data_IF_404046288536
#
_entry.id   IF_404046288536
#
_cell.length_a   1.000
_cell.length_b   1.000
_cell.length_c   1.000
_cell.angle_alpha   90.00
_cell.angle_beta   90.00
_cell.angle_gamma   90.00
#
_symmetry.space_group_name_H-M   'P 1'
#
loop_
_entity.id
_entity.type
_entity.pdbx_description
1 polymer ?
#
# COMPACT_ATOMS: atom_id res chain seq x y z
N UNK A 1 5.44 4.55 -13.68
CA UNK A 1 5.16 3.47 -14.65
C UNK A 1 6.01 2.59 -15.28
N UNK A 2 6.45 1.58 -14.88
CA UNK A 2 7.13 0.76 -15.92
C UNK A 2 6.54 0.16 -17.44
N UNK A 3 5.21 -0.61 -17.06
CA UNK A 3 4.61 -1.04 -17.91
C UNK A 3 2.84 -0.32 -18.36
N UNK A 4 2.71 0.26 -17.34
CA UNK A 4 1.27 0.82 -17.30
C UNK A 4 -0.17 0.38 -17.27
N UNK A 5 0.31 -0.89 -17.49
CA UNK A 5 -0.61 -2.29 -17.89
C UNK A 5 -0.97 -2.80 -16.98
N UNK A 6 -0.37 -2.87 -15.92
CA UNK A 6 -0.51 -3.42 -14.24
C UNK A 6 -1.15 -2.62 -13.14
N UNK A 7 -1.49 -1.65 -13.69
CA UNK A 7 -2.28 -0.29 -12.91
C UNK A 7 -3.98 -0.28 -12.54
N UNK A 8 -4.53 -1.03 -11.56
CA UNK A 8 -6.13 -0.84 -11.44
C UNK A 8 -6.33 0.25 -10.91
N UNK A 9 -7.35 1.30 -11.29
CA UNK A 9 -7.74 2.28 -10.86
C UNK A 9 -9.12 2.27 -9.87
N UNK A 10 -9.73 2.50 -8.99
CA UNK A 10 -11.04 2.46 -8.42
C UNK A 10 -11.35 3.68 -9.05
N UNK A 11 -13.25 3.76 -9.19
CA UNK A 11 -13.31 5.26 -9.28
C UNK A 11 -13.15 6.01 -8.70
N UNK A 12 -13.14 7.65 -8.76
CA UNK A 12 -12.26 8.59 -7.92
C UNK A 12 -10.98 8.62 -7.38
N UNK A 13 -10.08 8.17 -8.14
CA UNK A 13 -8.85 7.87 -7.43
C UNK A 13 -8.33 9.42 -8.08
N UNK A 14 -7.42 9.76 -7.18
CA UNK A 14 -6.49 10.88 -7.49
C UNK A 14 -5.43 10.83 -7.24
N UNK A 15 -4.27 11.03 -7.98
CA UNK A 15 -2.62 10.77 -8.26
C UNK A 15 -2.21 12.11 -8.49
N UNK A 16 -1.56 12.65 -7.35
CA UNK A 16 -0.86 14.16 -7.30
C UNK A 16 0.50 14.15 -8.59
N UNK A 17 1.22 14.91 -8.78
CA UNK A 17 2.06 14.75 -9.15
C UNK A 17 3.43 14.11 -8.66
N UNK A 18 4.08 13.68 -10.34
CA UNK A 18 5.65 12.85 -10.24
C UNK A 18 5.59 11.69 -9.15
N UNK A 19 4.41 11.64 -9.17
CA UNK A 19 4.30 10.08 -8.42
C UNK A 19 4.91 8.75 -10.08
N UNK A 20 5.86 7.90 -9.17
CA UNK A 20 6.50 7.07 -10.00
C UNK A 20 6.43 5.20 -9.20
N UNK A 21 5.23 4.74 -10.14
CA UNK A 21 4.82 3.46 -9.83
C UNK A 21 5.95 2.44 -10.97
N UNK A 22 6.40 1.37 -10.47
CA UNK A 22 7.00 0.15 -10.63
C UNK A 22 6.11 -0.73 -10.74
N UNK A 23 5.19 -1.16 -11.86
CA UNK A 23 4.38 -2.14 -11.78
C UNK A 23 4.46 -3.53 -12.79
N UNK A 24 6.25 -3.66 -12.49
CA UNK A 24 6.04 -5.43 -12.56
C UNK A 24 5.29 -6.64 -12.40
N UNK A 25 4.41 -6.15 -11.30
CA UNK A 25 3.19 -6.95 -10.76
C UNK A 25 2.44 -5.59 -10.50
N UNK A 26 0.84 -6.53 -10.21
CA UNK A 26 -0.39 -5.61 -10.44
C UNK A 26 0.06 -4.76 -9.10
N UNK A 27 -0.40 -3.37 -9.35
CA UNK A 27 -1.00 -1.98 -8.19
C UNK A 27 -2.17 -1.97 -8.57
N UNK A 28 -2.75 -2.85 -7.29
CA UNK A 28 -4.50 -1.69 -7.18
C UNK A 28 -4.29 -0.65 -6.44
N UNK A 29 -5.12 -0.02 -6.52
CA UNK A 29 -5.82 1.27 -5.53
C UNK A 29 -7.31 1.41 -5.44
N UNK A 30 -8.00 1.13 -4.42
CA UNK A 30 -9.41 1.23 -4.22
C UNK A 30 -9.82 2.74 -4.66
N UNK A 31 -10.76 2.67 -4.69
CA UNK A 31 -11.65 3.74 -5.11
C UNK A 31 -11.81 4.90 -4.04
N UNK A 32 -12.06 6.37 -4.26
CA UNK A 32 -11.96 7.56 -3.16
C UNK A 32 -10.61 7.58 -2.68
N UNK A 33 -9.72 6.74 -3.34
CA UNK A 33 -7.97 6.96 -2.49
C UNK A 33 -7.28 8.27 -3.31
N UNK A 34 -6.66 8.51 -2.08
CA UNK A 34 -5.96 10.41 -2.44
C UNK A 34 -4.01 10.04 -2.31
N UNK A 35 -3.37 9.76 -3.70
CA UNK A 35 -2.35 10.48 -3.74
C UNK A 35 -1.82 12.01 -3.32
N UNK A 36 -0.25 11.86 -2.30
CA UNK A 36 0.01 13.20 -2.66
C UNK A 36 1.18 12.73 -3.15
N UNK A 37 1.92 13.83 -3.57
CA UNK A 37 3.17 14.24 -4.73
C UNK A 37 4.03 13.83 -3.92
N UNK A 38 4.95 12.75 -5.72
CA UNK A 38 6.02 12.02 -5.46
C UNK A 38 5.91 10.73 -4.38
N UNK A 39 4.13 10.25 -4.83
CA UNK A 39 4.04 8.94 -4.26
C UNK A 39 4.66 7.58 -5.28
N UNK A 40 5.77 6.93 -4.54
CA UNK A 40 6.66 5.73 -5.30
C UNK A 40 5.53 4.56 -4.97
N UNK A 41 5.43 3.82 -5.83
CA UNK A 41 5.09 2.30 -4.99
C UNK A 41 5.65 1.45 -6.62
N UNK A 42 6.41 0.70 -5.37
CA UNK A 42 7.32 -0.64 -6.10
C UNK A 42 7.12 -2.00 -6.19
N UNK A 43 6.46 -2.19 -7.08
CA UNK A 43 5.88 -3.88 -7.22
C UNK A 43 7.51 -5.00 -7.38
N UNK A 44 7.91 -4.35 -8.20
CA UNK A 44 9.28 -4.94 -8.19
C UNK A 44 10.34 -5.28 -7.57
N UNK A 45 11.51 -6.02 -7.25
CA UNK A 45 13.08 -6.17 -6.73
C UNK A 45 13.38 -7.07 -7.33
N UNK A 46 14.92 -6.89 -6.76
CA UNK A 46 15.95 -8.03 -6.85
C UNK A 46 16.03 -9.13 -5.91
N UNK A 47 16.81 -10.14 -6.39
CA UNK A 47 17.70 -11.04 -5.59
C UNK A 47 18.55 -10.05 -4.84
N UNK A 48 18.65 -10.92 -3.46
CA UNK A 48 19.80 -10.33 -2.36
C UNK A 48 20.95 -10.32 -2.90
N UNK A 49 21.24 -11.57 -3.07
CA UNK A 49 22.52 -12.47 -3.32
C UNK A 49 23.19 -11.58 -4.76
N UNK A 50 24.44 -10.94 -4.50
CA UNK A 50 24.69 -10.49 -5.81
C UNK A 50 25.19 -11.58 -6.80
N UNK A 51 25.79 -13.02 -6.95
CA UNK A 51 25.15 -13.65 -7.44
C UNK A 51 24.57 -14.29 -8.18
N UNK A 52 23.39 -14.33 -7.72
CA UNK A 52 21.94 -14.62 -8.60
C UNK A 52 21.37 -13.58 -8.89
N UNK A 53 21.31 -12.28 -8.42
CA UNK A 53 20.82 -11.07 -9.16
C UNK A 53 21.90 -10.43 -10.28
N UNK A 54 23.50 -10.94 -10.35
CA UNK A 54 23.80 -10.79 -11.86
C UNK A 54 23.04 -9.60 -12.61
N UNK A 55 23.19 -8.86 -11.89
CA UNK A 55 23.04 -7.33 -12.88
C UNK A 55 21.87 -7.20 -13.68
N UNK A 56 21.55 -6.65 -15.15
CA UNK A 56 20.89 -7.36 -15.64
C UNK A 56 20.78 -8.72 -16.71
N UNK A 57 21.39 -9.32 -16.25
CA UNK A 57 21.52 -10.86 -16.94
C UNK A 57 20.82 -12.00 -15.50
N UNK A 58 20.21 -11.52 -14.44
CA UNK A 58 19.77 -12.20 -13.54
C UNK A 58 18.39 -11.93 -13.21
N UNK A 59 17.93 -12.79 -12.94
CA UNK A 59 16.13 -12.37 -12.76
C UNK A 59 15.45 -11.16 -11.59
N UNK A 60 14.44 -10.67 -12.57
CA UNK A 60 13.89 -9.68 -11.71
C UNK A 60 12.70 -10.72 -10.66
N UNK A 61 11.96 -9.91 -9.83
CA UNK A 61 11.42 -10.28 -8.86
C UNK A 61 9.92 -9.73 -8.45
N UNK A 62 8.75 -9.71 -7.99
CA UNK A 62 7.42 -9.24 -8.06
C UNK A 62 7.12 -9.68 -6.34
N UNK A 63 5.58 -8.52 -6.10
CA UNK A 63 5.09 -8.77 -5.38
C UNK A 63 3.93 -7.50 -5.93
N UNK A 64 2.57 -8.31 -5.51
CA UNK A 64 1.45 -7.10 -6.02
C UNK A 64 1.35 -5.66 -4.55
N UNK A 65 1.09 -5.24 -4.91
CA UNK A 65 1.04 -4.08 -3.69
C UNK A 65 -0.83 -3.65 -4.10
N UNK A 66 -1.44 -3.67 -2.90
CA UNK A 66 -3.13 -3.40 -2.95
C UNK A 66 -3.32 -1.95 -1.81
N UNK A 67 -3.90 -0.87 -2.63
CA UNK A 67 -3.80 0.06 -1.54
C UNK A 67 -5.91 0.32 -2.09
N UNK A 68 -6.52 0.04 -0.12
CA UNK A 68 -7.68 -0.37 -0.38
C UNK A 68 -8.30 1.52 -0.51
N UNK A 69 -10.04 1.34 -1.14
CA UNK A 69 -10.31 2.43 -0.95
C UNK A 69 -10.51 3.43 0.51
N UNK A 70 -10.62 4.81 -0.33
CA UNK A 70 -10.48 5.95 0.64
C UNK A 70 -9.67 5.74 1.62
N UNK A 71 -8.11 5.67 1.40
CA UNK A 71 -6.71 6.01 1.41
C UNK A 71 -6.53 7.39 1.14
N UNK A 72 -5.64 7.58 2.40
CA UNK A 72 -4.59 8.88 2.17
C UNK A 72 -3.18 8.42 2.25
N UNK A 73 -2.82 8.69 0.93
CA UNK A 73 -1.25 8.46 1.03
C UNK A 73 -0.49 9.95 0.96
N UNK A 74 0.30 10.30 1.75
CA UNK A 74 1.39 11.48 2.07
C UNK A 74 1.80 11.53 0.64
N UNK A 75 2.58 13.01 1.00
CA UNK A 75 3.45 12.73 -0.56
C UNK A 75 4.66 12.17 0.00
N UNK A 76 5.92 11.91 -0.85
CA UNK A 76 7.10 11.51 -1.04
C UNK A 76 6.99 10.29 0.16
N UNK A 77 6.05 9.28 -0.13
CA UNK A 77 5.42 7.73 0.24
C UNK A 77 6.24 6.59 -0.62
N UNK A 78 6.67 5.79 -0.23
CA UNK A 78 8.04 4.70 -0.75
C UNK A 78 6.75 3.82 0.17
N UNK A 79 5.82 2.50 -1.30
CA UNK A 79 5.21 1.42 -0.74
C UNK A 79 6.09 0.10 -1.24
N UNK A 80 6.75 -0.54 -0.83
CA UNK A 80 7.54 -1.90 -1.01
C UNK A 80 6.59 -3.01 -1.73
N UNK A 81 7.26 -3.94 -2.41
CA UNK A 81 7.09 -4.94 -2.87
C UNK A 81 5.89 -5.91 -1.92
N UNK A 82 4.64 -6.52 -2.42
CA UNK A 82 3.77 -7.29 -1.14
C UNK A 82 2.83 -6.79 -0.07
N UNK A 83 2.77 -5.41 -0.25
CA UNK A 83 2.31 -4.14 0.92
C UNK A 83 1.22 -4.33 0.45
N UNK A 84 -0.19 -4.70 1.13
CA UNK A 84 -1.27 -4.32 1.43
C UNK A 84 -1.72 -2.54 2.03
N UNK A 85 -2.31 -2.23 2.04
CA UNK A 85 -2.95 -0.88 2.43
C UNK A 85 -4.26 -0.99 3.02
N UNK A 86 -4.70 -1.06 3.91
CA UNK A 86 -5.83 -1.59 4.62
C UNK A 86 -7.24 -0.45 4.18
N UNK A 87 -7.75 -0.27 3.77
CA UNK A 87 -9.43 0.80 3.34
C UNK A 87 -8.86 1.75 4.58
N UNK A 88 -9.52 3.12 4.15
CA UNK A 88 -9.62 3.98 5.05
C UNK A 88 -8.24 4.56 6.00
N UNK A 89 -7.06 4.09 5.99
CA UNK A 89 -5.64 3.94 6.45
C UNK A 89 -5.32 5.26 5.54
N UNK A 90 -4.78 6.28 6.51
CA UNK A 90 -3.71 7.12 6.50
C UNK A 90 -2.24 6.66 6.69
N UNK A 91 -1.28 7.10 5.43
CA UNK A 91 0.25 7.17 5.31
C UNK A 91 0.61 8.37 5.55
N UNK A 92 1.39 8.48 6.41
CA UNK A 92 2.09 10.02 6.53
C UNK A 92 3.11 10.13 5.57
N UNK A 93 3.64 11.17 5.29
CA UNK A 93 4.28 12.11 4.51
C UNK A 93 5.71 11.42 4.64
N UNK A 94 6.29 10.88 3.59
CA UNK A 94 7.99 10.34 3.59
C UNK A 94 8.05 9.27 4.57
N UNK A 95 6.90 8.29 4.40
CA UNK A 95 6.83 7.06 5.26
C UNK A 95 7.57 6.09 4.29
N UNK A 96 8.20 4.92 4.78
CA UNK A 96 8.66 3.96 3.82
C UNK A 96 7.96 2.67 4.10
N UNK A 97 6.84 2.68 3.49
CA UNK A 97 6.01 1.23 4.05
C UNK A 97 6.52 -0.02 3.66
N UNK A 98 6.90 -1.06 4.37
CA UNK A 98 7.30 -2.25 4.67
C UNK A 98 6.63 -4.17 5.04
N UNK A 99 5.64 -3.09 5.37
CA UNK A 99 4.84 -4.15 6.04
C UNK A 99 3.23 -3.39 6.14
N UNK A 100 2.50 -4.54 5.78
CA UNK A 100 0.75 -4.36 5.34
C UNK A 100 0.30 -3.54 6.66
N UNK A 101 -0.79 -2.46 6.47
CA UNK A 101 -1.04 -1.56 7.13
C UNK A 101 -2.46 -1.98 7.58
N UNK A 102 -3.12 -2.43 8.42
CA UNK A 102 -4.16 -2.64 8.72
C UNK A 102 -5.57 -2.01 8.42
N UNK A 103 -6.99 -1.85 8.22
CA UNK A 103 -7.47 -0.64 7.56
C UNK A 103 -8.11 0.22 8.96
N UNK A 104 -8.44 1.45 8.40
CA UNK A 104 -8.80 2.22 9.12
C UNK A 104 -7.75 2.52 10.16
N UNK A 105 -6.23 2.79 9.81
CA UNK A 105 -4.80 2.69 10.81
C UNK A 105 -4.38 4.21 10.17
N UNK A 106 -3.59 4.43 11.12
CA UNK A 106 -2.69 5.67 10.81
C UNK A 106 -1.39 5.02 10.72
N UNK A 107 -0.15 5.01 9.89
CA UNK A 107 0.97 4.70 9.77
C UNK A 107 1.97 5.68 9.61
N UNK A 108 2.85 5.74 10.24
CA UNK A 108 4.18 6.75 9.41
C UNK A 108 5.27 6.34 9.40
N UNK A 109 6.65 6.96 9.13
CA UNK A 109 8.21 6.73 9.44
C UNK A 109 8.48 5.71 8.23
N UNK A 110 10.23 6.05 8.71
CA UNK A 110 10.38 4.95 8.34
C UNK A 110 11.41 4.29 9.09
N UNK A 111 11.24 2.67 9.11
CA UNK A 111 10.11 2.06 8.35
C UNK A 111 8.95 2.40 8.94
N UNK A 112 7.98 2.40 8.22
CA UNK A 112 6.53 3.58 8.81
C UNK A 112 6.12 2.08 9.45
N UNK A 113 5.53 2.48 11.00
CA UNK A 113 4.99 2.37 11.79
C UNK A 113 3.34 2.84 11.84
N UNK A 114 2.62 1.58 12.36
CA UNK A 114 1.55 2.02 13.12
C UNK A 114 1.25 2.91 13.61
N UNK A 115 0.43 3.75 14.41
CA UNK A 115 0.64 4.56 15.37
C UNK A 115 -0.54 4.48 16.07
N UNK A 116 -1.61 4.62 15.39
CA UNK A 116 -3.44 4.57 16.08
C UNK A 116 -4.10 4.01 15.04
N UNK A 117 -5.41 3.39 15.72
CA UNK A 117 -6.33 3.18 14.97
C UNK A 117 -7.65 4.57 14.72
N UNK A 118 -7.73 4.94 13.71
CA UNK A 118 -8.61 5.93 13.34
C UNK A 118 -10.39 5.39 13.68
N UNK A 119 -11.07 6.32 14.66
CA UNK A 119 -12.20 6.13 14.93
C UNK A 119 -13.23 6.84 13.64
N UNK A 120 -13.78 5.43 12.74
CA UNK A 120 -15.02 6.20 11.74
C UNK A 120 -15.61 5.26 11.55
N UNK A 121 -16.77 5.79 11.41
CA UNK A 121 -18.66 5.27 10.78
C UNK A 121 -17.99 4.57 9.81
N UNK A 122 -16.70 4.62 8.88
CA UNK A 122 -17.05 3.59 8.11
C UNK A 122 -16.35 1.94 8.41
N UNK A 123 -15.84 2.29 9.82
CA UNK A 123 -15.24 0.91 10.00
C UNK A 123 -16.33 -0.41 11.00
N UNK A 124 -17.00 -0.33 9.79
CA UNK A 124 -18.61 -1.14 10.57
C UNK A 124 -17.38 -2.71 10.97
N UNK A 125 -17.64 -2.80 11.85
CA UNK A 125 -17.09 -4.20 12.93
C UNK A 125 -18.46 -4.97 12.86
N UNK A 126 -18.00 -5.89 12.44
CA UNK A 126 -19.31 -7.19 12.59
C UNK A 126 -19.85 -7.14 14.09
N UNK A 127 -21.14 -7.37 14.21
CA UNK A 127 -21.73 -7.16 15.57
C UNK A 127 -20.83 -8.16 16.52
N UNK A 128 -19.79 -8.11 17.58
CA UNK A 128 -19.17 -9.11 18.22
C UNK A 128 -20.31 -10.25 18.70
N UNK A 129 -20.23 -11.50 18.18
CA UNK A 129 -21.14 -12.38 18.59
C UNK A 129 -21.07 -12.88 19.58
N UNK A 130 -21.93 -12.50 20.50
CA UNK A 130 -22.22 -12.40 22.03
C UNK A 130 -21.74 -13.97 22.26
N UNK A 131 -20.27 -14.28 23.05
CA UNK A 131 -20.79 -15.78 23.40
C UNK A 131 -21.43 -15.68 24.36
N UNK A 132 -22.69 -16.54 24.12
CA UNK A 132 -23.85 -17.08 24.70
C UNK A 132 -22.95 -18.35 25.68
N UNK A 133 -22.61 -18.67 26.93
CA UNK A 133 -22.28 -19.74 27.80
C UNK A 133 -23.57 -20.38 27.63
N UNK A 134 -23.59 -21.55 27.21
CA UNK A 134 -24.44 -22.72 27.21
C UNK A 134 -24.18 -22.82 29.02
N UNK A 135 -25.06 -22.64 30.20
CA UNK A 135 -25.19 -23.30 30.76
C UNK A 135 -25.98 -24.34 31.03
#
# INVERSE_FOLDING_TARGET
>A
MDYGTQVKLGKGVFVNAYSTWIDTCTITVGARTLLGPHVSLYSGTHPLEPETRNGTKGPEMGKEIVIGEDCWIGGNVTILPGVTIGRGSTIGAASVVTKDVPPFHVAAGNPARVLRKIDSTLDVQPARAESGSYR
#
